data_IF_091325857377
#
_entry.id   IF_091325857377
#
_cell.length_a   1.000
_cell.length_b   1.000
_cell.length_c   1.000
_cell.angle_alpha   90.00
_cell.angle_beta   90.00
_cell.angle_gamma   90.00
#
_symmetry.space_group_name_H-M   'P 1'
#
loop_
_entity.id
_entity.type
_entity.pdbx_description
1 polymer ?
#
# COMPACT_ATOMS: atom_id res chain seq x y z
N UNK A 1 -4.00 14.03 -5.34
CA UNK A 1 -3.19 15.00 -6.06
C UNK A 1 -2.85 14.85 -6.96
N UNK A 2 -1.82 15.79 -8.01
CA UNK A 2 -2.46 15.51 -10.02
C UNK A 2 -0.39 15.40 -9.94
N UNK A 3 -0.25 14.81 -11.00
CA UNK A 3 1.17 13.90 -11.50
C UNK A 3 2.15 15.72 -11.72
N UNK A 4 1.26 16.77 -11.62
CA UNK A 4 1.92 18.09 -12.09
C UNK A 4 2.31 18.36 -10.39
N UNK A 5 1.73 18.17 -9.60
CA UNK A 5 2.28 18.56 -7.61
C UNK A 5 2.99 17.60 -7.44
N UNK A 6 3.65 16.38 -8.19
CA UNK A 6 4.97 15.61 -7.67
C UNK A 6 6.20 16.10 -8.48
N UNK A 7 6.05 17.11 -9.38
CA UNK A 7 7.13 17.20 -10.07
C UNK A 7 8.30 17.70 -9.36
N UNK A 8 9.45 17.06 -8.83
CA UNK A 8 11.26 17.52 -8.50
C UNK A 8 10.69 16.37 -6.98
N UNK A 9 9.64 15.63 -6.97
CA UNK A 9 9.84 14.59 -6.04
C UNK A 9 10.41 13.29 -6.25
N UNK A 10 11.09 13.00 -5.59
CA UNK A 10 11.83 11.65 -5.84
C UNK A 10 10.60 10.73 -5.22
N UNK A 11 10.31 9.52 -5.82
CA UNK A 11 9.39 8.49 -5.34
C UNK A 11 8.83 7.62 -6.10
N UNK A 12 7.91 6.89 -6.23
CA UNK A 12 6.97 6.29 -7.31
C UNK A 12 5.83 5.73 -7.02
N UNK A 13 5.00 5.40 -8.16
CA UNK A 13 4.07 4.88 -8.20
C UNK A 13 3.08 3.63 -7.36
N UNK A 14 2.41 3.24 -6.64
CA UNK A 14 2.55 2.52 -6.04
C UNK A 14 0.50 2.08 -6.23
N UNK A 15 0.13 1.28 -7.14
CA UNK A 15 -1.25 0.83 -6.60
C UNK A 15 -2.08 -0.75 -5.70
N UNK A 16 -2.87 0.39 -4.90
CA UNK A 16 -3.35 -0.28 -3.59
C UNK A 16 -4.85 -0.62 -4.36
N UNK A 17 -5.09 -2.14 -4.46
CA UNK A 17 -6.02 -2.81 -4.68
C UNK A 17 -6.59 -3.21 -3.29
N UNK A 18 -7.88 -2.41 -3.13
CA UNK A 18 -8.67 -2.51 -1.87
C UNK A 18 -9.97 -3.39 -2.19
N UNK A 19 -10.37 -4.52 -1.17
CA UNK A 19 -10.79 -5.40 -1.37
C UNK A 19 -11.27 -5.94 -0.06
N UNK A 20 -13.35 -5.53 -0.11
CA UNK A 20 -13.84 -5.82 0.74
C UNK A 20 -14.62 -7.07 0.71
N UNK A 21 -14.26 -8.33 1.40
CA UNK A 21 -14.73 -9.96 0.78
C UNK A 21 -15.47 -10.12 1.21
N UNK A 22 -16.00 -9.52 2.41
CA UNK A 22 -17.26 -10.11 3.29
C UNK A 22 -18.64 -9.09 3.14
N UNK A 23 -18.52 -8.16 2.37
CA UNK A 23 -19.31 -7.03 1.99
C UNK A 23 -20.03 -6.50 2.65
N UNK A 24 -19.31 -6.20 4.02
CA UNK A 24 -19.92 -5.41 4.90
C UNK A 24 -19.36 -3.86 4.84
N UNK A 25 -18.86 -3.18 4.08
CA UNK A 25 -18.32 -1.78 3.41
C UNK A 25 -16.93 -1.58 3.99
N UNK A 26 -16.24 -2.38 4.87
CA UNK A 26 -14.61 -2.01 5.33
C UNK A 26 -13.80 -3.17 4.24
N UNK A 27 -12.59 -2.24 4.59
CA UNK A 27 -11.58 -2.94 3.57
C UNK A 27 -11.16 -4.14 4.34
N UNK A 28 -10.96 -5.43 4.08
CA UNK A 28 -10.29 -6.43 4.44
C UNK A 28 -9.37 -6.78 4.24
N UNK A 29 -8.81 -6.36 2.98
CA UNK A 29 -7.20 -6.46 2.62
C UNK A 29 -6.81 -5.53 1.41
N UNK A 30 -5.43 -5.10 1.65
CA UNK A 30 -4.81 -4.20 0.28
C UNK A 30 -4.06 -5.01 -0.33
N UNK A 31 -3.76 -5.21 -1.03
CA UNK A 31 -3.25 -5.33 -2.02
C UNK A 31 -2.27 -4.55 -2.79
N UNK A 32 -1.03 -4.06 -2.42
CA UNK A 32 0.04 -3.26 -3.26
C UNK A 32 0.81 -4.14 -4.48
N UNK A 33 0.61 -3.20 -5.29
CA UNK A 33 1.24 -3.37 -6.35
C UNK A 33 2.01 -2.45 -7.40
N UNK A 34 3.46 -2.78 -7.69
CA UNK A 34 3.75 -1.94 -8.68
C UNK A 34 3.23 -1.63 -10.22
N UNK A 35 3.81 -0.56 -10.62
CA UNK A 35 3.32 -0.40 -12.46
C UNK A 35 2.92 -0.85 -13.79
N UNK A 36 4.26 -2.11 -12.82
CA UNK A 36 4.03 -3.57 -13.65
C UNK A 36 3.29 -4.48 -13.49
N UNK A 37 2.72 -4.15 -12.26
CA UNK A 37 1.16 -5.04 -11.62
C UNK A 37 2.10 -6.31 -10.68
N UNK A 38 3.16 -6.32 -10.53
CA UNK A 38 4.00 -7.18 -9.63
C UNK A 38 3.33 -7.34 -8.30
N UNK A 39 3.77 -7.68 -7.48
CA UNK A 39 3.19 -7.97 -5.61
C UNK A 39 4.49 -7.18 -4.78
N UNK A 40 4.13 -6.02 -4.22
CA UNK A 40 5.05 -4.93 -3.83
C UNK A 40 4.65 -5.77 -2.12
N UNK A 41 3.34 -5.98 -1.31
CA UNK A 41 3.00 -5.76 -0.36
C UNK A 41 1.53 -6.86 -0.45
N UNK A 42 1.49 -7.28 0.81
CA UNK A 42 -0.18 -7.88 1.03
C UNK A 42 -0.38 -7.45 2.19
N UNK A 43 -1.58 -6.51 3.01
CA UNK A 43 -1.82 -6.22 4.33
C UNK A 43 -3.52 -7.06 4.17
N UNK A 44 -3.88 -7.71 4.92
CA UNK A 44 -4.74 -8.53 5.40
C UNK A 44 -5.52 -8.24 7.02
N UNK A 45 -6.59 -7.46 6.99
CA UNK A 45 -7.45 -7.93 8.52
C UNK A 45 -8.13 -8.92 8.51
N UNK A 46 -7.44 -10.15 9.09
CA UNK A 46 -8.20 -11.40 9.36
C UNK A 46 -9.02 -11.22 10.80
N UNK A 47 -9.16 -10.02 11.02
CA UNK A 47 -10.42 -10.28 12.41
C UNK A 47 -11.41 -9.74 12.02
N UNK A 48 -11.24 -8.73 11.15
CA UNK A 48 -12.31 -7.79 10.65
C UNK A 48 -12.04 -6.46 11.64
N UNK A 49 -11.30 -6.21 11.85
CA UNK A 49 -11.48 -4.81 13.01
C UNK A 49 -11.11 -3.57 12.34
N UNK A 50 -11.32 -3.26 11.16
CA UNK A 50 -10.65 -2.27 9.86
C UNK A 50 -9.59 -1.97 10.37
N UNK A 51 -8.10 -2.94 10.26
CA UNK A 51 -7.37 -3.04 10.73
C UNK A 51 -6.43 -3.98 10.50
N UNK A 52 -5.17 -4.07 9.49
CA UNK A 52 -4.66 -5.00 9.05
C UNK A 52 -3.87 -5.50 10.37
N UNK A 53 -3.94 -7.00 10.55
CA UNK A 53 -2.89 -7.73 11.49
C UNK A 53 -1.72 -8.34 10.74
N UNK A 54 -2.17 -8.94 10.00
CA UNK A 54 -1.25 -9.42 8.91
C UNK A 54 -0.87 -8.79 8.04
N UNK A 55 1.06 -8.34 7.40
CA UNK A 55 1.46 -7.50 6.41
C UNK A 55 2.33 -8.31 6.00
N UNK A 56 2.55 -8.65 4.49
CA UNK A 56 3.53 -9.43 4.32
C UNK A 56 4.46 -8.25 3.09
N UNK A 57 5.40 -8.27 2.92
CA UNK A 57 6.44 -7.67 2.19
C UNK A 57 6.76 -8.36 1.04
N UNK A 58 6.98 -8.30 -0.27
CA UNK A 58 7.85 -9.07 -1.19
C UNK A 58 8.55 -8.42 -2.15
N UNK A 59 9.00 -6.87 -2.08
CA UNK A 59 9.74 -6.55 -2.69
C UNK A 59 10.19 -4.91 -2.05
N UNK A 60 11.86 -4.79 -1.85
CA UNK A 60 12.67 -3.54 -1.79
C UNK A 60 11.80 -2.49 -2.29
N UNK A 61 10.89 -1.92 -1.20
CA UNK A 61 9.93 -1.02 -1.47
C UNK A 61 10.87 0.79 -1.41
N UNK A 62 11.61 0.45 -1.08
CA UNK A 62 12.62 1.72 -0.27
C UNK A 62 13.80 1.88 -1.34
N UNK A 63 13.82 0.94 -1.90
CA UNK A 63 15.15 0.75 -3.31
C UNK A 63 16.68 0.95 -2.53
N UNK A 64 16.75 0.56 -1.51
CA UNK A 64 18.24 0.82 -0.68
C UNK A 64 18.88 -0.34 -1.12
N UNK A 65 18.51 -1.36 -1.94
CA UNK A 65 18.82 -2.85 -2.15
C UNK A 65 19.06 -3.91 -1.45
N UNK A 66 18.55 -3.98 -0.52
CA UNK A 66 17.36 -4.85 0.37
C UNK A 66 16.40 -4.81 0.80
N UNK A 67 15.91 -6.34 0.70
CA UNK A 67 14.27 -6.86 1.55
C UNK A 67 14.70 -6.76 2.92
N UNK A 68 14.35 -5.29 3.74
CA UNK A 68 14.11 -5.71 5.55
C UNK A 68 13.19 -4.78 5.83
N UNK A 69 13.34 -4.65 7.30
CA UNK A 69 12.77 -3.86 8.29
C UNK A 69 12.19 -2.58 7.68
N UNK A 70 13.20 -2.17 6.78
CA UNK A 70 12.45 -0.19 6.49
C UNK A 70 10.96 -0.36 5.64
N UNK A 71 11.54 -1.95 4.26
CA UNK A 71 10.53 -2.00 3.51
C UNK A 71 8.85 -2.46 4.35
N UNK A 72 9.12 -3.08 5.66
CA UNK A 72 7.97 -3.49 6.46
C UNK A 72 7.59 -1.89 6.88
N UNK A 73 7.93 -1.30 7.73
CA UNK A 73 7.45 0.23 8.26
C UNK A 73 7.20 1.33 7.47
N UNK A 74 7.47 1.07 6.04
CA UNK A 74 6.61 1.86 5.00
C UNK A 74 5.54 1.71 4.79
N UNK A 75 5.35 0.17 3.98
CA UNK A 75 4.33 -0.78 4.01
C UNK A 75 2.81 -0.37 5.14
N UNK A 76 3.37 -0.18 6.33
CA UNK A 76 3.05 -0.22 7.89
C UNK A 76 2.38 0.84 8.09
N UNK A 77 3.47 1.94 7.09
CA UNK A 77 2.81 3.06 7.46
C UNK A 77 1.42 3.65 6.55
N UNK A 78 0.99 3.29 5.31
CA UNK A 78 0.86 3.60 4.29
C UNK A 78 -0.85 2.60 4.15
N UNK A 79 -0.31 1.51 4.60
CA UNK A 79 -1.77 0.46 5.49
C UNK A 79 -2.30 1.12 5.98
N UNK A 80 -1.31 1.75 7.13
CA UNK A 80 -2.63 2.44 8.34
C UNK A 80 -3.42 3.69 8.11
N UNK A 81 -2.51 4.51 7.34
CA UNK A 81 -2.88 5.59 6.45
C UNK A 81 -3.99 5.31 5.40
N UNK A 82 -4.33 4.42 5.15
CA UNK A 82 -5.32 3.90 4.04
C UNK A 82 -6.35 3.54 5.22
N UNK A 83 -6.40 2.46 6.17
CA UNK A 83 -7.07 1.95 7.37
C UNK A 83 -7.94 3.43 7.83
N UNK A 84 -7.42 4.28 7.96
CA UNK A 84 -7.73 5.53 8.55
C UNK A 84 -8.82 6.58 7.72
N UNK A 85 -9.29 6.26 6.84
CA UNK A 85 -9.55 6.73 5.88
C UNK A 85 -11.11 6.73 6.02
N UNK A 86 -12.12 7.09 5.82
CA UNK A 86 -13.43 7.26 6.35
C UNK A 86 -13.78 6.64 4.77
N UNK A 87 -13.09 7.34 3.32
CA UNK A 87 -13.65 7.42 2.01
C UNK A 87 -13.37 6.02 1.32
N UNK A 88 -12.21 5.44 2.30
CA UNK A 88 -12.08 4.18 1.17
C UNK A 88 -13.36 3.16 0.51
N UNK A 89 -13.68 2.97 -0.54
CA UNK A 89 -14.50 1.93 -1.15
C UNK A 89 -13.28 1.16 -1.96
N UNK A 90 -13.88 -0.57 -2.29
CA UNK A 90 -13.63 -1.15 -2.79
C UNK A 90 -13.05 -0.54 -4.32
N UNK A 91 -11.83 -1.03 -4.53
CA UNK A 91 -11.31 -0.74 -6.14
C UNK A 91 -10.14 -0.36 -5.94
N UNK A 92 -9.59 -0.18 -7.32
CA UNK A 92 -7.70 0.08 -6.95
C UNK A 92 -7.60 1.77 -6.76
N UNK A 93 -6.81 2.44 -6.21
CA UNK A 93 -6.30 3.26 -5.42
C UNK A 93 -4.75 3.55 -5.99
N UNK A 94 -4.46 4.82 -6.75
CA UNK A 94 -3.22 5.09 -7.49
C UNK A 94 -2.32 5.73 -6.08
N UNK A 95 -1.33 5.65 -5.19
CA UNK A 95 -0.47 6.16 -4.60
C UNK A 95 0.67 6.46 -4.83
N UNK A 96 1.33 8.15 -4.52
CA UNK A 96 2.50 8.46 -5.01
C UNK A 96 3.31 8.27 -3.51
N UNK A 97 4.51 7.57 -3.78
CA UNK A 97 5.43 7.38 -2.11
C UNK A 97 6.87 7.86 -2.65
N UNK A 98 6.49 9.00 -1.75
CA UNK A 98 8.04 9.70 -2.01
C UNK A 98 9.51 9.03 -1.90
N UNK A 99 9.47 8.12 -0.39
CA UNK A 99 10.61 7.75 -0.30
C UNK A 99 10.83 6.37 -0.57
N UNK A 100 10.14 5.89 -1.82
CA UNK A 100 9.62 5.02 -2.45
C UNK A 100 10.60 4.49 -3.68
N UNK A 101 11.33 3.14 -4.16
CA UNK A 101 12.25 2.85 -5.26
C UNK A 101 11.69 1.45 -5.65
N UNK A 102 12.04 1.00 -6.46
CA UNK A 102 11.43 -0.70 -6.49
C UNK A 102 12.87 -0.73 -6.52
N UNK A 103 13.33 -2.29 -6.03
CA UNK A 103 14.95 -2.79 -5.84
C UNK A 103 14.50 -4.06 -6.46
#
# INVERSE_FOLDING_TARGET
MSKAENEGKHGVYVYANLIDANGDGKIDMISFVDPNGRAVALAVDNDHTGLANNIHVFQDVTGDGKLDGEDVRLIRKLTRELYRRTDLVEGQLELFVEEAAYG
#
